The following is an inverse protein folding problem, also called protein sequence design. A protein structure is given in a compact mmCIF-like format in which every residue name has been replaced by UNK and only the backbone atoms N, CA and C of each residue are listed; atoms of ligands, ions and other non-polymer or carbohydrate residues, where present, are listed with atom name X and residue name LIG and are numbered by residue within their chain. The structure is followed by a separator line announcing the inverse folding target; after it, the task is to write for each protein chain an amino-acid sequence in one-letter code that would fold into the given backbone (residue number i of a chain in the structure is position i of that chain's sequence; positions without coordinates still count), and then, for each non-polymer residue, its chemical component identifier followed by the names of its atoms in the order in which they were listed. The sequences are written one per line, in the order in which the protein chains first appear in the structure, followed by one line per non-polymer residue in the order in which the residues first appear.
data_IF_602098503891
#
_entry.id   IF_602098503891
#
_cell.length_a   1.000
_cell.length_b   1.000
_cell.length_c   1.000
_cell.angle_alpha   90.00
_cell.angle_beta   90.00
_cell.angle_gamma   90.00
#
_symmetry.space_group_name_H-M   'P 1'
#
loop_
_entity.id
_entity.type
_entity.pdbx_description
1 polymer ?
#
# COMPACT_ATOMS: atom_id res chain seq x y z
N UNK A 1 45.91 3.81 -24.50
CA UNK A 1 44.98 5.13 -24.59
C UNK A 1 43.95 4.49 -24.02
N UNK A 2 43.50 3.92 -23.23
CA UNK A 2 42.18 3.35 -22.26
C UNK A 2 41.04 3.82 -21.64
N UNK A 3 41.58 5.30 -21.39
CA UNK A 3 40.78 5.95 -20.66
C UNK A 3 39.57 7.05 -21.03
N UNK A 4 39.65 6.97 -22.42
CA UNK A 4 38.35 7.49 -23.21
C UNK A 4 37.29 6.83 -23.10
N UNK A 5 37.48 5.16 -23.42
CA UNK A 5 36.60 4.17 -23.66
C UNK A 5 36.05 3.73 -22.31
N UNK A 6 36.67 3.62 -21.08
CA UNK A 6 36.38 3.21 -19.65
C UNK A 6 35.54 4.79 -19.20
N UNK A 7 35.51 5.89 -19.74
CA UNK A 7 34.51 7.09 -19.69
C UNK A 7 33.44 7.01 -19.71
N UNK A 8 32.95 6.52 -21.39
CA UNK A 8 32.04 5.80 -21.99
C UNK A 8 31.22 4.67 -21.06
N UNK A 9 32.07 3.96 -21.28
CA UNK A 9 31.42 2.78 -20.10
C UNK A 9 30.68 3.58 -19.09
N UNK A 10 31.45 4.44 -18.66
CA UNK A 10 30.90 4.39 -16.99
C UNK A 10 29.75 5.73 -17.25
N UNK A 11 29.74 6.51 -18.49
CA UNK A 11 28.52 7.52 -18.51
C UNK A 11 27.31 6.24 -19.15
N UNK A 12 27.44 5.20 -19.65
CA UNK A 12 26.54 4.32 -19.95
C UNK A 12 25.98 3.69 -18.35
N UNK A 13 27.16 3.37 -17.58
CA UNK A 13 26.53 2.45 -16.46
C UNK A 13 25.66 3.59 -15.72
N UNK A 14 26.28 5.10 -15.71
CA UNK A 14 25.18 6.20 -14.89
C UNK A 14 23.45 6.13 -15.79
N UNK A 15 23.47 5.87 -16.47
CA UNK A 15 22.87 5.98 -17.48
C UNK A 15 21.80 4.88 -17.27
N UNK A 16 22.30 3.84 -17.37
CA UNK A 16 21.39 2.38 -16.63
C UNK A 16 20.99 2.79 -15.67
N UNK A 17 22.36 3.12 -14.28
CA UNK A 17 21.35 3.37 -12.47
C UNK A 17 20.66 4.34 -12.65
N UNK A 18 20.71 5.41 -13.47
CA UNK A 18 19.77 6.16 -13.70
C UNK A 18 17.97 5.44 -13.51
N UNK A 19 18.08 5.11 -14.65
CA UNK A 19 16.75 4.50 -15.58
C UNK A 19 16.00 3.52 -14.18
N UNK A 20 16.96 2.53 -13.62
CA UNK A 20 17.26 1.19 -13.14
C UNK A 20 16.32 1.80 -11.39
N UNK A 21 17.36 2.85 -10.81
CA UNK A 21 16.86 3.49 -9.92
C UNK A 21 15.80 4.34 -9.25
N UNK A 22 15.23 4.87 -10.69
CA UNK A 22 13.80 5.89 -11.12
C UNK A 22 12.67 4.88 -10.99
N UNK A 23 12.72 3.86 -11.71
CA UNK A 23 11.93 2.86 -12.44
C UNK A 23 11.60 1.75 -10.72
N UNK A 24 12.55 1.80 -9.76
CA UNK A 24 12.27 1.14 -8.88
C UNK A 24 11.79 1.60 -7.45
N UNK A 25 12.17 3.10 -7.26
CA UNK A 25 11.38 3.84 -6.87
C UNK A 25 10.06 4.50 -7.48
N UNK A 26 9.39 4.29 -8.68
CA UNK A 26 8.25 4.45 -9.43
C UNK A 26 7.31 3.25 -8.32
N UNK A 27 8.64 2.19 -9.02
CA UNK A 27 7.63 0.93 -8.08
C UNK A 27 7.31 0.81 -6.74
N UNK A 28 7.97 1.02 -5.82
CA UNK A 28 8.18 1.34 -4.44
C UNK A 28 6.67 2.14 -4.56
N UNK A 29 6.87 3.95 -5.07
CA UNK A 29 5.71 5.08 -4.35
C UNK A 29 3.98 3.69 -5.18
N UNK A 30 4.17 2.88 -6.16
CA UNK A 30 2.41 2.44 -6.16
C UNK A 30 2.75 1.20 -5.63
N UNK A 31 2.98 0.55 -4.68
CA UNK A 31 3.05 -0.47 -4.09
C UNK A 31 2.51 -0.03 -2.74
N UNK A 32 3.48 1.28 -2.20
CA UNK A 32 3.15 1.90 -1.35
C UNK A 32 1.32 2.22 -1.26
N UNK A 33 0.86 3.03 -2.40
CA UNK A 33 -0.18 3.47 -2.65
C UNK A 33 -1.40 2.42 -2.52
N UNK A 34 -0.99 1.38 -3.39
CA UNK A 34 -1.87 0.30 -3.40
C UNK A 34 -2.18 0.05 -2.21
N UNK A 35 -1.20 -0.58 -1.30
CA UNK A 35 -1.23 -0.88 0.36
C UNK A 35 -2.58 0.10 0.60
N UNK A 36 -2.25 1.02 0.38
CA UNK A 36 -3.24 2.18 1.41
C UNK A 36 -4.65 1.58 0.79
N UNK A 37 -4.40 2.18 -0.68
CA UNK A 37 -5.89 1.82 -0.95
C UNK A 37 -6.56 0.75 -0.49
N UNK A 38 -5.91 -0.48 -0.94
CA UNK A 38 -6.33 -1.81 -0.13
C UNK A 38 -7.04 -1.89 1.24
N UNK A 39 -6.05 -1.35 2.10
CA UNK A 39 -6.60 -1.18 3.28
C UNK A 39 -8.42 -0.24 3.19
N UNK A 40 -8.44 0.72 2.87
CA UNK A 40 -9.42 1.94 2.40
C UNK A 40 -10.58 0.78 1.91
N UNK A 41 -10.56 0.19 0.66
CA UNK A 41 -11.39 -1.29 0.27
C UNK A 41 -11.79 -1.84 1.51
N UNK A 42 -10.62 -2.45 2.34
CA UNK A 42 -11.23 -3.30 3.48
C UNK A 42 -11.78 -2.86 4.56
N UNK A 43 -11.48 -1.39 5.13
CA UNK A 43 -12.83 -1.21 5.66
C UNK A 43 -14.20 -0.38 4.97
N UNK A 44 -14.60 0.10 3.68
CA UNK A 44 -15.30 -0.24 3.21
C UNK A 44 -16.26 -1.47 3.23
N UNK A 45 -15.20 -2.43 2.91
CA UNK A 45 -16.11 -3.90 2.88
C UNK A 45 -16.29 -4.00 4.32
N UNK A 46 -16.09 -3.95 5.66
CA UNK A 46 -16.24 -4.79 6.93
C UNK A 46 -16.88 -3.51 7.48
N UNK A 47 -16.94 -1.99 7.12
CA UNK A 47 -18.07 -1.41 7.38
C UNK A 47 -19.53 -1.83 6.90
N UNK A 48 -19.46 -2.07 5.44
CA UNK A 48 -21.28 -2.97 4.37
C UNK A 48 -21.58 -4.02 5.84
N UNK A 49 -20.12 -4.63 6.11
CA UNK A 49 -20.62 -6.34 7.15
C UNK A 49 -21.03 -5.53 8.02
N UNK A 50 -20.56 -4.79 8.63
CA UNK A 50 -21.13 -4.21 10.15
C UNK A 50 -22.78 -4.16 10.00
N UNK A 51 -23.53 -3.47 9.09
CA UNK A 51 -24.68 -3.12 8.89
C UNK A 51 -25.22 -4.77 8.71
N UNK A 52 -24.67 -5.30 7.85
CA UNK A 52 -25.33 -6.50 7.31
C UNK A 52 -25.44 -7.40 8.61
N UNK A 53 -24.43 -7.41 9.38
CA UNK A 53 -24.32 -7.95 11.04
C UNK A 53 -25.26 -7.50 11.89
N UNK A 54 -26.12 -6.25 12.00
CA UNK A 54 -26.63 -5.86 12.89
C UNK A 54 -28.37 -6.01 12.09
N UNK A 55 -28.28 -6.20 11.03
CA UNK A 55 -29.79 -6.96 10.49
C UNK A 55 -29.88 -7.69 11.54
N UNK A 56 -29.02 -8.53 10.86
CA UNK A 56 -28.83 -9.91 11.44
C UNK A 56 -29.04 -10.49 12.76
N UNK A 57 -28.57 -9.41 13.77
CA UNK A 57 -28.51 -9.44 14.93
C UNK A 57 -29.93 -9.09 15.44
N UNK A 58 -30.79 -8.34 14.57
CA UNK A 58 -31.95 -7.57 14.74
C UNK A 58 -32.80 -8.85 14.16
N UNK A 59 -32.91 -9.31 13.37
CA UNK A 59 -34.03 -10.61 13.03
C UNK A 59 -33.71 -12.16 14.12
N UNK A 60 -31.95 -11.72 14.29
CA UNK A 60 -32.41 -13.35 15.66
C UNK A 60 -32.92 -12.74 16.46
N UNK A 61 -32.91 -11.51 17.07
CA UNK A 61 -33.48 -11.32 18.11
C UNK A 61 -35.25 -11.29 17.95
N UNK A 62 -35.94 -10.86 17.22
CA UNK A 62 -36.89 -10.97 16.61
C UNK A 62 -37.34 -12.39 16.33
N UNK A 63 -36.81 -13.17 16.05
CA UNK A 63 -37.12 -14.91 16.12
C UNK A 63 -37.11 -15.08 17.56
N UNK A 64 -35.94 -14.83 18.18
CA UNK A 64 -36.09 -15.60 19.20
C UNK A 64 -37.01 -14.80 20.38
N UNK A 65 -37.45 -13.66 20.11
CA UNK A 65 -38.94 -13.16 21.08
C UNK A 65 -39.77 -13.96 20.45
N UNK A 66 -40.18 -13.79 19.26
CA UNK A 66 -41.63 -14.60 18.70
C UNK A 66 -41.86 -15.98 19.17
N UNK A 67 -40.39 -16.94 19.18
CA UNK A 67 -40.65 -17.97 19.71
C UNK A 67 -40.81 -18.31 21.45
N UNK A 68 -40.52 -17.13 22.34
CA UNK A 68 -40.89 -17.00 23.40
C UNK A 68 -42.38 -16.94 24.14
N UNK A 69 -43.37 -16.19 22.91
CA UNK A 69 -44.18 -15.47 22.48
C UNK A 69 -45.09 -16.88 22.06
N UNK A 70 -44.66 -17.89 21.35
CA UNK A 70 -45.40 -18.46 20.39
C UNK A 70 -45.60 -19.97 21.22
N UNK A 71 -46.80 -19.91 22.58
CA UNK A 71 -47.55 -20.60 23.22
C UNK A 71 -48.53 -20.73 24.04
N UNK A 72 -49.68 -20.93 23.81
CA UNK A 72 -51.36 -20.41 24.22
C UNK A 72 -51.59 -21.91 25.32
N UNK A 73 -50.57 -22.94 25.28
CA UNK A 73 -50.88 -24.48 26.14
C UNK A 73 -50.07 -24.44 27.34
N UNK A 74 -49.75 -23.41 27.61
CA UNK A 74 -48.68 -23.53 29.15
C UNK A 74 -47.42 -24.40 29.36
N UNK A 75 -46.98 -24.79 28.03
CA UNK A 75 -45.53 -25.33 28.44
C UNK A 75 -44.37 -24.42 28.07
N UNK A 76 -43.42 -24.17 28.31
CA UNK A 76 -42.42 -23.33 27.91
C UNK A 76 -41.75 -23.77 26.74
N UNK A 77 -41.52 -22.25 25.97
CA UNK A 77 -41.04 -22.89 24.51
C UNK A 77 -39.76 -22.89 24.52
N UNK A 78 -39.28 -23.91 23.83
CA UNK A 78 -37.72 -24.52 23.33
C UNK A 78 -36.97 -23.54 22.39
N UNK A 79 -36.09 -22.87 23.30
CA UNK A 79 -35.57 -21.49 22.08
C UNK A 79 -33.95 -21.96 22.35
N UNK A 80 -33.25 -23.03 22.29
CA UNK A 80 -32.01 -23.25 22.18
C UNK A 80 -31.59 -23.01 20.95
N UNK A 81 -31.95 -23.06 19.49
CA UNK A 81 -31.60 -22.83 18.96
C UNK A 81 -31.55 -21.32 18.32
N UNK A 82 -32.45 -20.47 18.61
CA UNK A 82 -32.70 -19.54 18.17
C UNK A 82 -31.71 -18.23 19.66
N UNK A 83 -31.42 -19.00 20.57
CA UNK A 83 -30.75 -18.42 21.51
C UNK A 83 -28.77 -18.85 21.10
N UNK A 84 -28.63 -19.99 20.21
CA UNK A 84 -27.27 -20.23 19.73
C UNK A 84 -27.45 -19.33 18.51
N UNK A 85 -28.65 -19.07 17.11
CA UNK A 85 -28.52 -17.96 16.07
C UNK A 85 -28.06 -16.66 16.97
N UNK A 86 -28.46 -16.07 17.71
CA UNK A 86 -28.45 -15.50 18.25
C UNK A 86 -26.61 -14.75 18.88
N UNK A 87 -26.37 -15.77 19.46
CA UNK A 87 -25.01 -15.69 20.04
C UNK A 87 -24.29 -15.68 19.19
N UNK A 88 -24.33 -16.43 17.36
CA UNK A 88 -23.74 -16.44 16.65
C UNK A 88 -23.30 -14.90 15.41
N UNK A 89 -25.09 -14.89 15.94
CA UNK A 89 -24.96 -13.46 15.03
C UNK A 89 -24.14 -12.08 15.97
N UNK A 90 -24.14 -11.87 17.19
CA UNK A 90 -23.52 -11.30 18.19
C UNK A 90 -21.86 -11.19 17.86
N UNK A 91 -21.46 -12.40 18.05
CA UNK A 91 -20.01 -12.86 17.42
C UNK A 91 -19.73 -12.45 16.45
N UNK A 92 -20.28 -12.42 14.89
CA UNK A 92 -20.16 -12.27 13.67
C UNK A 92 -19.86 -10.25 13.80
N UNK A 93 -20.89 -9.83 14.79
CA UNK A 93 -21.02 -8.13 14.57
C UNK A 93 -19.67 -8.11 15.37
N UNK A 94 -19.80 -8.50 16.61
CA UNK A 94 -18.55 -8.59 17.16
C UNK A 94 -16.79 -8.05 16.20
N UNK A 95 -16.75 -9.72 15.23
CA UNK A 95 -15.71 -8.98 14.30
C UNK A 95 -15.59 -8.43 13.35
N UNK A 96 -16.62 -8.09 12.76
CA UNK A 96 -16.90 -6.90 11.82
C UNK A 96 -16.12 -5.81 12.36
N UNK A 97 -16.68 -5.35 13.62
CA UNK A 97 -16.47 -4.12 14.23
C UNK A 97 -14.83 -4.10 14.79
N UNK A 98 -14.49 -4.89 15.28
CA UNK A 98 -13.54 -5.42 15.74
C UNK A 98 -12.36 -5.00 14.35
N UNK A 99 -12.52 -5.28 12.80
CA UNK A 99 -11.85 -5.28 11.42
C UNK A 99 -11.73 -4.12 11.28
N UNK A 100 -13.28 -3.37 11.37
CA UNK A 100 -13.39 -1.70 11.54
C UNK A 100 -12.38 -0.99 11.91
N UNK A 101 -12.38 -1.40 13.47
CA UNK A 101 -11.56 -0.64 14.48
C UNK A 101 -9.78 -1.12 13.92
N UNK A 102 -9.31 -2.34 13.22
CA UNK A 102 -8.24 -2.65 12.74
C UNK A 102 -7.68 -1.24 11.69
N UNK A 103 -8.82 -1.52 10.82
CA UNK A 103 -8.45 -1.11 9.56
C UNK A 103 -8.40 0.61 9.74
N UNK A 104 -9.52 0.95 10.70
CA UNK A 104 -9.47 2.41 11.18
C UNK A 104 -7.50 3.03 11.82
N UNK A 105 -7.36 2.10 12.66
CA UNK A 105 -5.95 2.38 12.85
C UNK A 105 -4.57 1.89 12.15
N UNK A 106 -4.76 1.07 10.99
CA UNK A 106 -3.64 1.12 10.38
C UNK A 106 -3.64 2.11 8.97
N UNK A 107 -4.97 2.69 8.37
CA UNK A 107 -5.19 4.14 7.47
C UNK A 107 -4.47 5.21 8.20
N UNK A 108 -4.82 5.47 10.07
CA UNK A 108 -3.98 6.11 10.73
C UNK A 108 -2.25 6.64 10.50
N UNK A 109 -2.10 4.92 10.80
CA UNK A 109 -0.71 4.91 11.55
C UNK A 109 0.28 4.98 10.14
N UNK A 110 -0.03 3.94 9.55
CA UNK A 110 0.43 3.41 7.68
C UNK A 110 1.39 4.73 7.10
N UNK A 111 0.31 6.05 7.16
CA UNK A 111 1.34 7.06 6.32
C UNK A 111 2.27 7.92 6.92
N UNK A 112 1.76 7.61 8.51
CA UNK A 112 2.96 8.23 9.35
C UNK A 112 4.24 7.45 9.32
N UNK A 113 3.96 6.48 9.21
CA UNK A 113 5.50 5.35 9.09
C UNK A 113 6.30 5.24 7.47
N UNK A 114 5.23 5.51 6.79
CA UNK A 114 5.26 5.90 5.32
C UNK A 114 6.63 7.50 5.29
N UNK A 115 6.48 8.14 6.35
CA UNK A 115 6.41 9.37 6.01
C UNK A 115 7.98 9.45 7.11
N UNK A 116 8.01 8.54 7.81
CA UNK A 116 9.24 8.90 8.90
C UNK A 116 10.11 8.02 8.16
N UNK A 117 10.00 6.86 7.46
CA UNK A 117 11.02 5.67 7.15
C UNK A 117 11.47 5.83 5.56
N UNK A 118 10.42 6.32 5.07
CA UNK A 118 11.04 6.43 3.27
C UNK A 118 10.76 7.63 2.93
N UNK A 119 9.60 8.40 2.92
CA UNK A 119 9.72 10.12 1.79
C UNK A 119 10.50 10.43 1.82
N UNK A 120 11.24 10.93 3.30
CA UNK A 120 12.28 11.44 3.32
C UNK A 120 13.73 11.15 2.00
N UNK A 121 14.15 10.24 2.57
CA UNK A 121 15.01 9.44 1.69
C UNK A 121 14.76 8.90 -0.37
N UNK A 122 13.55 8.60 -0.38
CA UNK A 122 13.08 8.36 -1.53
C UNK A 122 13.13 9.71 -2.19
N UNK A 123 12.57 10.83 -1.78
CA UNK A 123 12.25 11.92 -2.51
C UNK A 123 13.70 12.68 -2.23
N UNK A 124 14.89 12.21 -1.94
CA UNK A 124 16.04 12.98 -1.72
C UNK A 124 17.03 12.17 -3.23
N UNK A 125 16.51 10.59 -3.30
CA UNK A 125 17.16 9.72 -4.20
C UNK A 125 16.71 10.54 -5.43
N UNK A 126 15.39 10.44 -5.50
CA UNK A 126 14.94 10.96 -6.49
C UNK A 126 14.88 12.70 -7.33
N UNK A 127 15.30 13.52 -6.40
CA UNK A 127 16.37 14.95 -6.60
C UNK A 127 17.82 14.68 -6.63
N UNK A 128 18.18 13.60 -6.59
CA UNK A 128 19.93 13.55 -6.60
C UNK A 128 19.36 12.87 -8.42
N UNK A 129 18.58 11.37 -8.96
CA UNK A 129 19.08 11.11 -9.64
C UNK A 129 18.15 12.26 -10.93
N UNK A 130 17.04 12.72 -11.15
CA UNK A 130 16.92 13.78 -11.75
C UNK A 130 17.61 15.41 -11.91
N UNK A 131 18.55 15.74 -10.87
CA UNK A 131 19.03 16.84 -10.86
C UNK A 131 20.69 16.70 -11.06
N UNK A 132 21.19 16.18 -10.00
CA UNK A 132 22.74 16.15 -9.73
C UNK A 132 22.91 15.06 -11.16
N UNK A 133 22.58 13.83 -10.80
CA UNK A 133 23.59 12.91 -12.18
C UNK A 133 22.75 13.18 -13.45
N UNK A 134 21.45 14.11 -13.63
CA UNK A 134 21.70 14.39 -15.39
C UNK A 134 22.47 15.09 -15.62
N UNK A 135 22.88 16.54 -14.85
CA UNK A 135 24.08 17.53 -14.94
C UNK A 135 25.21 17.00 -15.53
N UNK A 136 25.89 15.85 -14.40
CA UNK A 136 27.14 15.11 -13.99
C UNK A 136 27.04 14.24 -15.29
N UNK A 137 25.81 13.76 -15.96
CA UNK A 137 26.30 13.13 -17.20
C UNK A 137 26.18 13.76 -18.67
N UNK A 138 26.04 15.11 -18.42
CA UNK A 138 25.67 15.97 -19.05
C UNK A 138 27.00 16.88 -19.35
N UNK A 139 28.00 16.79 -17.93
CA UNK A 139 29.19 17.14 -17.79
C UNK A 139 30.42 15.99 -18.68
N UNK A 140 29.85 15.04 -18.27
CA UNK A 140 30.97 13.66 -18.55
C UNK A 140 30.98 13.36 -19.98
N UNK A 141 29.54 13.59 -20.55
CA UNK A 141 29.72 13.75 -22.23
C UNK A 141 30.25 14.59 -23.01
N UNK A 142 30.06 15.95 -22.68
CA UNK A 142 30.87 17.48 -23.18
C UNK A 142 32.87 17.02 -22.69
N UNK A 143 32.72 16.44 -21.27
CA UNK A 143 34.30 16.40 -21.56
C UNK A 143 34.88 14.91 -22.32
N UNK A 144 33.98 13.97 -22.70
CA UNK A 144 34.38 12.81 -23.50
C UNK A 144 34.93 13.22 -25.18
N UNK A 145 33.92 13.96 -25.10
CA UNK A 145 33.64 14.62 -26.81
C UNK A 145 34.80 15.56 -26.95
N UNK A 146 35.32 16.35 -25.82
CA UNK A 146 36.33 16.99 -25.91
C UNK A 146 37.44 16.38 -26.27
N UNK A 147 37.96 15.28 -25.12
CA UNK A 147 39.21 14.35 -25.22
C UNK A 147 39.11 13.38 -26.52
N UNK A 148 38.24 13.01 -27.16
CA UNK A 148 38.07 12.54 -28.68
C UNK A 148 38.68 13.41 -29.30
N UNK A 149 37.90 15.05 -29.81
CA UNK A 149 38.95 16.01 -30.80
C UNK A 149 40.27 16.45 -30.04
N UNK A 150 40.59 16.53 -29.14
CA UNK A 150 41.88 16.55 -28.78
C UNK A 150 42.85 14.88 -29.49
N UNK A 151 42.56 13.74 -29.46
CA UNK A 151 42.97 12.50 -29.24
C UNK A 151 43.13 12.69 -31.24
N UNK A 152 41.51 12.85 -31.81
CA UNK A 152 41.99 13.37 -33.22
C UNK A 152 43.15 14.17 -34.23
N UNK A 153 42.87 15.00 -33.37
CA UNK A 153 43.97 16.29 -33.84
C UNK A 153 45.30 15.93 -33.54
N UNK A 154 45.88 15.16 -32.72
CA UNK A 154 47.18 14.64 -32.26
C UNK A 154 47.59 13.28 -32.93
N UNK A 155 46.95 12.22 -33.58
CA UNK A 155 47.06 11.78 -34.91
C UNK A 155 47.55 12.15 -36.13
N UNK A 156 46.89 13.39 -36.63
CA UNK A 156 47.48 14.01 -37.56
C UNK A 156 48.86 14.75 -37.61
#
# INVERSE_FOLDING_TARGET
MTSIPALREWLAALALYKSDASEALGGIRMEIRRGIDWISDQLSLWQRAVRDCEEEVTQAKAELSARKFAGFDGREPDTTLQERNLRRAKARLEHAEEKVRTCRTWLARVPKQIDELYSGHGHRLELFLDGDLTRGAALLTRRIEALERYAEVKHD
#
